data_IF_561229154558
#
_entry.id   IF_561229154558
#
_cell.length_a   1.000
_cell.length_b   1.000
_cell.length_c   1.000
_cell.angle_alpha   90.00
_cell.angle_beta   90.00
_cell.angle_gamma   90.00
#
_symmetry.space_group_name_H-M   'P 1'
#
loop_
_entity.id
_entity.type
_entity.pdbx_description
1 polymer ?
#
# COMPACT_ATOMS: atom_id res chain seq x y z
N UNK A 1 -22.15 -17.01 16.38
CA UNK A 1 -20.84 -17.78 16.27
C UNK A 1 -19.99 -18.05 15.11
N UNK A 2 -21.40 -18.93 13.97
CA UNK A 2 -20.64 -19.41 12.37
C UNK A 2 -21.00 -17.69 11.60
N UNK A 3 -21.22 -17.16 12.21
CA UNK A 3 -21.59 -15.55 11.15
C UNK A 3 -20.09 -15.24 11.35
N UNK A 4 -19.54 -15.21 12.28
CA UNK A 4 -17.68 -14.70 12.89
C UNK A 4 -16.54 -15.50 11.96
N UNK A 5 -17.07 -16.95 11.79
CA UNK A 5 -16.27 -17.30 11.19
C UNK A 5 -16.13 -17.74 9.11
N UNK A 6 -17.45 -16.55 9.35
CA UNK A 6 -17.91 -16.33 7.38
C UNK A 6 -17.45 -15.51 7.55
N UNK A 7 -16.95 -14.49 8.43
CA UNK A 7 -16.53 -13.30 8.19
C UNK A 7 -15.27 -13.52 7.97
N UNK A 8 -14.82 -13.57 8.57
CA UNK A 8 -12.99 -14.32 8.45
C UNK A 8 -13.11 -15.32 7.15
N UNK A 9 -13.62 -15.71 6.90
CA UNK A 9 -13.37 -16.90 5.83
C UNK A 9 -12.94 -15.99 4.60
N UNK A 10 -14.15 -14.97 4.00
CA UNK A 10 -14.36 -13.96 3.53
C UNK A 10 -13.43 -13.10 3.49
N UNK A 11 -13.24 -12.15 4.42
CA UNK A 11 -11.97 -11.67 4.37
C UNK A 11 -10.75 -12.17 4.05
N UNK A 12 -10.33 -13.58 4.17
CA UNK A 12 -9.38 -14.62 3.75
C UNK A 12 -9.20 -15.02 2.16
N UNK A 13 -10.27 -14.73 1.70
CA UNK A 13 -10.42 -14.99 0.21
C UNK A 13 -10.47 -13.80 -0.17
N UNK A 14 -10.61 -12.69 0.33
CA UNK A 14 -10.65 -11.31 -0.68
C UNK A 14 -8.61 -11.06 -0.83
N UNK A 15 -8.23 -11.71 0.90
CA UNK A 15 -6.68 -11.67 0.45
C UNK A 15 -6.31 -12.37 0.19
N UNK A 16 -6.47 -13.77 -0.23
CA UNK A 16 -5.97 -14.99 -0.91
C UNK A 16 -6.84 -15.55 -1.79
N UNK A 17 -6.11 -14.91 -2.82
CA UNK A 17 -6.75 -15.11 -4.73
C UNK A 17 -5.65 -15.91 -5.39
N UNK A 18 -6.19 -17.00 -6.07
CA UNK A 18 -5.52 -17.90 -7.02
C UNK A 18 -4.51 -17.26 -8.17
N UNK A 19 -5.04 -15.98 -8.06
CA UNK A 19 -4.25 -14.49 -8.96
C UNK A 19 -2.39 -14.87 -8.66
N UNK A 20 -1.65 -14.94 -9.77
CA UNK A 20 -0.41 -15.02 -10.00
C UNK A 20 -0.04 -13.30 -9.59
N UNK A 21 1.34 -13.04 -9.12
CA UNK A 21 1.80 -11.88 -8.61
C UNK A 21 1.54 -10.88 -9.73
N UNK A 22 1.42 -11.26 -11.62
CA UNK A 22 1.71 -10.65 -12.68
C UNK A 22 0.05 -10.24 -12.76
N UNK A 23 -0.91 -11.06 -12.39
CA UNK A 23 -2.43 -10.50 -12.34
C UNK A 23 -2.94 -9.91 -11.63
N UNK A 24 -2.01 -9.31 -10.43
CA UNK A 24 -2.23 -8.45 -9.36
C UNK A 24 -2.11 -7.33 -9.69
N UNK A 25 -3.06 -6.57 -10.56
CA UNK A 25 -2.03 -5.11 -11.06
C UNK A 25 -3.24 -4.23 -10.22
N UNK A 26 -3.06 -3.17 -9.96
CA UNK A 26 -3.23 -1.40 -9.36
C UNK A 26 -3.56 -1.00 -10.62
N UNK A 27 -5.06 -0.29 -10.67
CA UNK A 27 -5.05 0.87 -11.27
C UNK A 27 -5.30 2.62 -10.33
N UNK A 28 -4.66 3.52 -10.64
CA UNK A 28 -5.14 4.81 -9.46
C UNK A 28 -5.74 5.70 -10.98
N UNK A 29 -6.64 6.13 -10.81
CA UNK A 29 -7.39 7.66 -12.01
C UNK A 29 -7.89 8.62 -10.99
N UNK A 30 -7.24 9.76 -11.60
CA UNK A 30 -8.14 11.19 -11.05
C UNK A 30 -8.29 12.08 -11.98
N UNK A 31 -8.92 12.78 -12.00
CA UNK A 31 -8.55 14.04 -12.91
C UNK A 31 -8.36 15.16 -12.18
N UNK A 32 -8.13 16.51 -12.70
CA UNK A 32 -7.44 18.01 -11.49
C UNK A 32 -8.28 18.59 -10.79
N UNK A 33 -9.40 18.27 -11.18
CA UNK A 33 -11.26 18.96 -10.61
C UNK A 33 -11.30 17.52 -9.28
N UNK A 34 -10.87 16.41 -9.32
CA UNK A 34 -11.46 15.27 -8.49
C UNK A 34 -10.79 16.14 -6.51
N UNK A 35 -11.41 15.54 -5.49
CA UNK A 35 -10.81 15.89 -4.58
C UNK A 35 -10.71 14.45 -4.08
N UNK A 36 -10.99 13.43 -4.95
CA UNK A 36 -10.54 11.74 -4.41
C UNK A 36 -9.63 11.41 -5.60
N UNK A 37 -8.97 10.54 -4.82
CA UNK A 37 -8.18 9.58 -6.12
C UNK A 37 -8.74 7.97 -5.76
N UNK A 38 -9.06 7.72 -7.07
CA UNK A 38 -9.52 6.58 -7.16
C UNK A 38 -8.78 5.61 -7.54
N UNK A 39 -8.41 4.13 -6.24
CA UNK A 39 -8.06 3.30 -6.57
C UNK A 39 -8.89 1.83 -6.42
N UNK A 40 -7.52 1.08 -7.51
CA UNK A 40 -8.39 -0.47 -7.69
C UNK A 40 -7.53 -1.61 -7.94
N UNK A 41 -6.98 -2.20 -6.61
CA UNK A 41 -6.03 -3.31 -6.66
C UNK A 41 -6.13 -4.66 -6.58
N UNK A 42 -5.52 -5.06 -7.31
CA UNK A 42 -5.52 -6.57 -6.80
C UNK A 42 -4.14 -6.65 -5.70
N UNK A 43 -3.52 -6.10 -5.38
CA UNK A 43 -2.71 -6.08 -4.25
C UNK A 43 -2.55 -6.43 -3.42
N UNK A 44 -1.91 -7.26 -2.71
CA UNK A 44 -2.23 -7.89 -1.33
C UNK A 44 -1.65 -6.69 -0.48
N UNK A 45 -0.87 -6.17 -0.33
CA UNK A 45 -0.48 -5.15 0.83
C UNK A 45 -0.94 -4.27 0.42
N UNK A 46 -0.83 -3.63 -0.78
CA UNK A 46 -1.79 -1.96 -0.59
C UNK A 46 -3.38 -2.62 -0.40
N UNK A 47 -4.16 -3.20 -0.71
CA UNK A 47 -5.07 -3.53 0.01
C UNK A 47 -5.27 -3.42 1.12
N UNK A 48 -4.10 -4.47 2.26
CA UNK A 48 -4.64 -4.15 3.37
C UNK A 48 -4.05 -2.50 4.12
N UNK A 49 -3.41 -1.78 3.43
CA UNK A 49 -2.53 -0.52 3.99
C UNK A 49 -4.00 0.14 3.75
N UNK A 50 -4.90 0.03 2.40
CA UNK A 50 -6.07 1.26 2.58
C UNK A 50 -7.22 0.36 3.08
N UNK A 51 -7.48 -0.63 3.26
CA UNK A 51 -8.46 -1.27 4.15
C UNK A 51 -8.05 -0.49 5.97
N UNK A 52 -6.92 -0.89 6.13
CA UNK A 52 -6.75 -0.06 7.75
C UNK A 52 -6.68 1.37 7.59
N UNK A 53 -6.07 1.83 6.72
CA UNK A 53 -6.57 3.55 6.86
C UNK A 53 -7.91 4.03 6.35
N UNK A 54 -8.61 3.43 5.92
CA UNK A 54 -9.93 3.54 5.89
C UNK A 54 -10.47 2.91 7.50
N UNK A 55 -10.18 2.39 7.84
CA UNK A 55 -10.65 1.95 9.09
C UNK A 55 -10.43 3.02 10.32
N UNK A 56 -9.51 3.88 10.06
CA UNK A 56 -8.75 5.04 10.82
C UNK A 56 -8.87 6.24 10.93
N UNK A 57 -8.97 6.20 9.07
CA UNK A 57 -9.86 7.54 8.81
C UNK A 57 -11.16 7.54 7.36
N UNK A 58 -12.04 7.14 8.86
CA UNK A 58 -13.35 6.89 7.46
C UNK A 58 -13.91 8.61 6.23
N UNK A 59 -13.77 9.50 7.41
CA UNK A 59 -13.89 10.75 6.19
C UNK A 59 -12.96 10.86 5.58
N UNK A 60 -11.92 10.11 5.40
CA UNK A 60 -10.69 10.57 4.49
C UNK A 60 -10.31 9.76 3.32
N UNK A 61 -10.76 8.39 3.44
CA UNK A 61 -10.24 7.04 2.56
C UNK A 61 -12.01 6.25 3.14
N UNK A 62 -12.56 5.75 2.00
CA UNK A 62 -12.98 4.80 1.78
C UNK A 62 -13.38 2.99 0.93
N UNK A 63 -13.87 2.29 1.20
CA UNK A 63 -14.06 0.88 -0.25
C UNK A 63 -15.07 1.40 -0.42
N UNK A 64 -15.11 1.34 -1.95
CA UNK A 64 -15.86 1.68 -2.67
C UNK A 64 -16.66 0.12 -3.50
N UNK A 65 -15.69 -0.61 -3.55
CA UNK A 65 -15.90 -1.99 -3.85
C UNK A 65 -15.11 -2.78 -3.58
N UNK A 66 -15.53 -3.92 -3.90
CA UNK A 66 -15.14 -5.44 -3.57
C UNK A 66 -15.45 -6.15 -4.44
N UNK A 67 -14.28 -7.43 -5.31
CA UNK A 67 -15.04 -8.44 -5.73
C UNK A 67 -14.66 -10.16 -5.36
N UNK A 68 -15.10 -10.67 -5.07
CA UNK A 68 -14.98 -11.55 -4.45
C UNK A 68 -14.29 -12.72 -5.28
N UNK A 69 -14.50 -12.71 -6.01
CA UNK A 69 -13.83 -13.98 -7.50
C UNK A 69 -12.35 -13.53 -7.35
N UNK A 70 -12.09 -11.86 -7.48
CA UNK A 70 -10.83 -12.05 -8.04
C UNK A 70 -9.86 -11.11 -7.01
N UNK A 71 -10.58 -10.87 -5.55
CA UNK A 71 -10.11 -9.76 -4.37
C UNK A 71 -9.70 -8.72 -4.77
N UNK A 72 -10.11 -8.15 -5.96
CA UNK A 72 -10.13 -7.08 -6.27
C UNK A 72 -10.74 -5.74 -5.53
N UNK A 73 -10.34 -4.66 -5.43
CA UNK A 73 -10.79 -3.81 -3.88
C UNK A 73 -10.41 -2.56 -4.91
N UNK A 74 -11.60 -1.70 -4.52
CA UNK A 74 -11.70 0.07 -5.20
C UNK A 74 -11.84 0.18 -3.68
N UNK A 75 -10.80 1.54 -3.65
CA UNK A 75 -11.26 2.75 -2.28
C UNK A 75 -11.18 4.43 -3.11
N UNK A 76 -11.55 5.32 -2.26
CA UNK A 76 -11.50 6.10 -2.42
C UNK A 76 -10.98 6.99 -1.71
N UNK A 77 -9.95 7.58 -1.82
CA UNK A 77 -8.89 8.57 -1.08
C UNK A 77 -8.80 9.53 -1.29
N UNK A 78 -8.82 10.60 0.14
CA UNK A 78 -8.74 11.97 -0.18
C UNK A 78 -7.39 12.42 -1.15
N UNK A 79 -7.67 13.86 -1.95
CA UNK A 79 -6.29 13.97 -3.39
C UNK A 79 -5.09 13.94 -2.08
N UNK A 80 -5.19 15.06 -1.00
CA UNK A 80 -3.74 15.30 -0.31
C UNK A 80 -3.91 14.28 0.85
N UNK A 81 -4.28 12.75 0.44
CA UNK A 81 -3.89 12.01 2.21
C UNK A 81 -2.97 10.54 0.93
N UNK A 82 -3.04 10.86 -0.28
CA UNK A 82 -1.94 10.32 -1.15
C UNK A 82 -1.61 10.45 -1.84
N UNK A 83 -0.19 10.77 -1.83
CA UNK A 83 0.93 11.52 -2.61
C UNK A 83 1.61 10.37 -3.77
N UNK A 84 2.25 11.39 -4.54
CA UNK A 84 2.80 10.08 -5.86
C UNK A 84 4.60 10.84 -5.40
N UNK A 85 5.37 10.10 -5.39
CA UNK A 85 6.53 10.94 -4.83
C UNK A 85 7.65 10.03 -5.75
N UNK A 86 7.82 11.26 -6.24
CA UNK A 86 9.45 10.68 -7.58
C UNK A 86 10.91 10.81 -6.46
N UNK A 87 11.60 9.90 -6.65
CA UNK A 87 13.04 10.14 -6.03
C UNK A 87 14.11 10.03 -6.93
N UNK A 88 15.33 10.76 -6.41
CA UNK A 88 16.05 10.26 -7.56
C UNK A 88 16.97 8.88 -7.29
N UNK A 89 17.23 8.43 -8.74
CA UNK A 89 18.33 7.34 -8.23
C UNK A 89 19.38 7.37 -7.38
N UNK A 90 19.96 6.19 -6.88
CA UNK A 90 21.07 6.60 -5.87
C UNK A 90 21.73 6.21 -6.88
N UNK A 91 23.39 6.63 -6.88
CA UNK A 91 24.88 6.49 -7.39
C UNK A 91 25.24 5.38 -6.91
N UNK A 92 26.16 4.47 -7.34
CA UNK A 92 26.96 3.07 -7.34
C UNK A 92 27.28 3.72 -5.96
N UNK A 93 27.95 4.62 -6.01
CA UNK A 93 29.02 5.34 -4.72
C UNK A 93 28.14 5.41 -3.56
N UNK A 94 26.78 6.38 -3.71
CA UNK A 94 25.72 5.94 -2.82
C UNK A 94 25.36 4.95 -1.85
N UNK A 95 25.26 4.28 -3.21
CA UNK A 95 24.48 3.03 -3.07
C UNK A 95 25.66 1.98 -1.41
N UNK A 96 26.82 2.37 -2.35
CA UNK A 96 27.75 1.61 -1.26
C UNK A 96 28.08 2.03 -0.04
N UNK A 97 27.92 3.65 -0.09
CA UNK A 97 28.24 4.02 1.20
C UNK A 97 27.18 3.88 2.39
N UNK A 98 25.79 3.69 1.70
CA UNK A 98 24.68 3.57 2.72
C UNK A 98 24.80 2.10 2.85
N UNK A 99 25.02 1.02 1.90
CA UNK A 99 25.44 -0.40 2.55
C UNK A 99 26.35 -0.65 3.10
N UNK A 100 27.91 0.06 3.70
CA UNK A 100 28.70 0.35 3.88
C UNK A 100 28.25 0.50 5.90
N UNK A 101 27.52 1.39 5.68
CA UNK A 101 26.65 2.50 6.69
C UNK A 101 25.83 1.22 7.84
N UNK A 102 25.17 0.52 7.08
CA UNK A 102 24.50 -0.03 7.73
C UNK A 102 24.80 -1.49 7.82
N UNK A 103 25.73 -1.64 7.66
CA UNK A 103 26.84 -3.10 7.99
C UNK A 103 27.68 -2.10 9.36
N UNK A 104 27.86 -1.28 9.42
CA UNK A 104 28.63 -0.88 10.44
C UNK A 104 28.51 -0.35 11.38
N UNK A 105 26.93 0.19 11.68
CA UNK A 105 25.85 0.64 12.47
C UNK A 105 24.62 -0.67 12.73
N UNK A 106 25.24 -1.79 12.16
CA UNK A 106 24.12 -3.04 12.40
C UNK A 106 23.37 -3.08 13.90
N UNK A 107 24.17 -2.59 15.03
CA UNK A 107 23.67 -2.63 16.24
C UNK A 107 22.66 -1.08 16.67
N UNK A 108 23.55 -0.18 15.88
CA UNK A 108 22.37 1.09 16.00
C UNK A 108 21.26 1.60 14.79
N UNK A 109 19.95 0.96 14.92
CA UNK A 109 19.47 0.88 13.93
C UNK A 109 18.69 2.30 13.94
N UNK A 110 18.82 3.06 15.07
CA UNK A 110 17.78 4.05 14.97
C UNK A 110 18.18 5.16 14.41
N UNK A 111 19.46 4.99 13.41
CA UNK A 111 19.91 6.06 13.14
C UNK A 111 19.40 6.64 12.07
N UNK A 112 19.86 7.60 12.03
CA UNK A 112 19.65 8.49 11.16
C UNK A 112 19.79 8.45 9.80
N UNK A 113 20.33 7.47 9.35
CA UNK A 113 20.32 7.01 8.53
C UNK A 113 19.10 7.31 7.63
N UNK A 114 18.62 7.55 7.83
CA UNK A 114 16.95 8.05 6.71
C UNK A 114 16.91 9.43 6.40
N UNK A 115 17.91 9.93 7.18
CA UNK A 115 17.36 11.38 7.18
C UNK A 115 18.73 11.57 5.99
N UNK A 116 19.76 10.95 5.68
CA UNK A 116 20.05 10.97 4.64
C UNK A 116 19.99 10.48 3.20
N UNK A 117 19.14 9.77 3.82
CA UNK A 117 18.66 9.37 2.42
C UNK A 117 17.56 9.80 1.55
N UNK A 118 17.04 11.16 2.10
CA UNK A 118 16.57 12.20 1.70
C UNK A 118 17.04 13.27 1.04
#
# INVERSE_FOLDING_TARGET
>A
MMQKAMIKDILLEFMRTGLTKQEKTTDIWFDEKDSLIHIRTHNTDLKKRLAAYAGQHPDQCRQTDADPETGCMEFDIAKGRFSFRLTAPYSEERRNAASKAAKKHSGNLTHPIQKDVL
#
